data_IF_823906774340
#
_entry.id   IF_823906774340
#
_cell.length_a   1.000
_cell.length_b   1.000
_cell.length_c   1.000
_cell.angle_alpha   90.00
_cell.angle_beta   90.00
_cell.angle_gamma   90.00
#
_symmetry.space_group_name_H-M   'P 1'
#
loop_
_entity.id
_entity.type
_entity.pdbx_description
1 polymer ?
#
# COMPACT_ATOMS: atom_id res chain seq x y z
N UNK A 1 -11.99 20.94 10.21
CA UNK A 1 -11.31 21.29 8.60
C UNK A 1 -11.89 20.71 7.73
N UNK A 2 -12.72 21.10 6.79
CA UNK A 2 -13.24 20.79 5.54
C UNK A 2 -11.78 20.22 4.81
N UNK A 3 -11.71 19.33 4.44
CA UNK A 3 -10.43 19.20 3.04
C UNK A 3 -11.26 19.35 1.91
N UNK A 4 -11.20 20.22 0.74
CA UNK A 4 -11.74 20.48 -0.45
C UNK A 4 -11.42 19.30 -1.48
N UNK A 5 -12.14 18.74 -1.38
CA UNK A 5 -11.98 17.21 -2.51
C UNK A 5 -11.33 17.86 -4.40
N UNK A 6 -10.27 17.86 -4.33
CA UNK A 6 -9.91 17.78 -5.69
C UNK A 6 -11.27 17.80 -6.65
N UNK A 7 -11.27 17.92 -7.50
CA UNK A 7 -12.06 17.90 -9.02
C UNK A 7 -11.55 16.62 -9.26
N UNK A 8 -12.75 15.59 -9.95
CA UNK A 8 -12.19 14.33 -10.36
C UNK A 8 -10.96 14.42 -11.92
N UNK A 9 -11.27 15.33 -12.46
CA UNK A 9 -10.44 15.42 -13.67
C UNK A 9 -9.31 16.15 -13.38
N UNK A 10 -8.69 16.10 -12.02
CA UNK A 10 -7.37 17.02 -11.62
C UNK A 10 -7.18 15.62 -11.44
N UNK A 11 -7.74 14.80 -10.53
CA UNK A 11 -7.40 13.41 -9.61
C UNK A 11 -6.97 12.26 -10.94
N UNK A 12 -7.24 12.45 -11.85
CA UNK A 12 -7.30 11.23 -13.55
C UNK A 12 -6.27 11.78 -14.17
N UNK A 13 -6.27 13.28 -13.94
CA UNK A 13 -4.52 13.81 -14.64
C UNK A 13 -3.26 13.25 -13.64
N UNK A 14 -3.29 13.41 -12.32
CA UNK A 14 -2.66 13.12 -11.46
C UNK A 14 -1.97 11.80 -11.52
N UNK A 15 -3.22 10.51 -11.60
CA UNK A 15 -2.92 9.26 -11.73
C UNK A 15 -2.23 8.46 -12.86
N UNK A 16 -2.82 9.51 -13.97
CA UNK A 16 -2.52 8.84 -15.25
C UNK A 16 -0.83 9.77 -15.40
N UNK A 17 -0.09 11.13 -14.80
CA UNK A 17 1.14 11.51 -15.08
C UNK A 17 2.34 10.45 -13.91
N UNK A 18 1.21 10.40 -12.60
CA UNK A 18 1.91 8.80 -12.11
C UNK A 18 2.15 7.63 -12.68
N UNK A 19 1.35 7.01 -13.22
CA UNK A 19 0.60 5.75 -14.53
C UNK A 19 2.28 5.67 -14.99
N UNK A 20 2.16 6.80 -16.15
CA UNK A 20 3.14 6.88 -16.78
C UNK A 20 4.82 7.02 -16.48
N UNK A 21 4.91 7.78 -14.95
CA UNK A 21 6.26 7.52 -14.24
C UNK A 21 6.58 5.82 -14.05
N UNK A 22 6.03 5.04 -13.74
CA UNK A 22 6.05 3.63 -13.31
C UNK A 22 6.73 2.84 -14.02
N UNK A 23 7.54 1.93 -14.02
CA UNK A 23 7.98 0.81 -14.29
C UNK A 23 6.73 -0.45 -14.80
N UNK A 24 6.58 -1.34 -15.57
CA UNK A 24 5.44 -2.43 -15.41
C UNK A 24 5.85 -3.05 -13.95
N UNK A 25 7.11 -3.02 -13.48
CA UNK A 25 7.03 -3.94 -11.88
C UNK A 25 6.24 -3.29 -11.15
N UNK A 26 6.55 -1.96 -10.90
CA UNK A 26 5.46 -0.96 -10.09
C UNK A 26 4.26 -1.28 -10.18
N UNK A 27 3.74 -1.09 -11.61
CA UNK A 27 2.74 -1.25 -12.20
C UNK A 27 1.85 -3.05 -11.58
N UNK A 28 2.53 -3.36 -11.91
CA UNK A 28 1.85 -5.23 -11.35
C UNK A 28 1.98 -5.25 -9.71
N UNK A 29 3.19 -4.53 -9.18
CA UNK A 29 3.10 -4.70 -7.70
C UNK A 29 2.01 -4.14 -6.93
N UNK A 30 1.51 -3.02 -7.69
CA UNK A 30 -0.25 -2.45 -7.30
C UNK A 30 -0.90 -3.09 -7.34
N UNK A 31 -1.00 -3.88 -8.40
CA UNK A 31 -2.05 -5.15 -8.54
C UNK A 31 -1.90 -6.25 -6.96
N UNK A 32 -0.98 -6.37 -6.66
CA UNK A 32 -0.73 -7.39 -5.46
C UNK A 32 -0.98 -7.19 -3.92
N UNK A 33 -1.66 -7.78 -3.51
CA UNK A 33 -1.90 -8.00 -1.89
C UNK A 33 -0.79 -8.68 -1.28
N UNK A 34 -0.23 -7.94 -0.57
CA UNK A 34 0.99 -8.52 0.38
C UNK A 34 0.74 -9.35 1.59
N UNK A 35 1.02 -10.76 2.41
CA UNK A 35 1.10 -10.96 3.42
C UNK A 35 1.60 -10.56 4.49
N UNK A 36 1.22 -9.72 5.63
CA UNK A 36 2.24 -9.47 6.47
C UNK A 36 2.11 -10.18 7.63
N UNK A 37 1.78 -11.12 7.70
CA UNK A 37 1.58 -12.37 8.87
C UNK A 37 2.80 -12.41 8.96
N UNK A 38 3.58 -13.64 10.36
CA UNK A 38 5.05 -13.62 10.87
C UNK A 38 5.07 -15.06 9.77
N UNK A 39 3.93 -16.21 10.13
CA UNK A 39 3.69 -17.27 9.34
C UNK A 39 4.11 -17.34 7.98
N UNK A 40 3.97 -16.17 7.36
CA UNK A 40 3.57 -15.87 5.86
C UNK A 40 4.72 -16.81 5.24
N UNK A 41 4.93 -17.66 4.12
CA UNK A 41 5.80 -18.39 3.81
C UNK A 41 6.59 -17.52 2.39
N UNK A 42 7.69 -17.27 2.24
CA UNK A 42 8.72 -16.19 0.95
C UNK A 42 8.88 -14.86 1.73
N UNK A 43 9.30 -13.89 0.76
CA UNK A 43 10.00 -12.61 1.56
C UNK A 43 9.03 -11.83 2.40
N UNK A 44 9.26 -11.10 3.38
CA UNK A 44 8.76 -10.37 3.86
C UNK A 44 8.12 -9.23 3.23
N UNK A 45 6.89 -8.75 3.94
CA UNK A 45 6.34 -8.12 3.32
C UNK A 45 6.86 -6.46 3.18
N UNK A 46 7.87 -6.15 4.05
CA UNK A 46 9.03 -4.87 4.59
C UNK A 46 10.10 -5.32 3.27
N UNK A 47 10.50 -6.18 2.88
CA UNK A 47 10.86 -6.36 1.77
C UNK A 47 10.86 -6.36 0.21
N UNK A 48 9.51 -6.72 0.09
CA UNK A 48 8.67 -6.70 -1.00
C UNK A 48 8.25 -5.13 -1.74
N UNK A 49 7.99 -4.52 -0.26
CA UNK A 49 7.75 -2.97 -0.65
C UNK A 49 8.52 -2.11 -0.70
N UNK A 50 9.41 -2.37 -0.43
CA UNK A 50 10.86 -1.36 -0.21
C UNK A 50 11.52 -1.96 -2.33
N UNK A 51 11.15 -3.09 -2.46
CA UNK A 51 11.99 -3.46 -3.74
C UNK A 51 10.66 -3.23 -4.65
N UNK A 52 9.66 -3.09 -4.83
CA UNK A 52 8.98 -2.97 -6.09
C UNK A 52 7.80 -1.99 -5.50
N UNK A 53 6.99 -2.11 -4.07
CA UNK A 53 5.92 -1.50 -3.95
C UNK A 53 4.60 -2.40 -3.50
N UNK A 54 4.05 -1.83 -3.52
CA UNK A 54 2.68 -3.15 -3.08
C UNK A 54 0.97 -2.74 -3.38
N UNK A 55 0.02 -3.02 -3.92
CA UNK A 55 -1.19 -2.31 -2.99
C UNK A 55 -1.80 -1.68 -2.25
N UNK A 56 -1.35 -3.46 -1.52
CA UNK A 56 -2.43 -3.85 0.31
C UNK A 56 -1.32 -4.83 0.52
N UNK A 57 -1.63 -4.63 2.13
CA UNK A 57 -1.16 -5.84 3.29
C UNK A 57 -2.25 -6.45 3.81
N UNK A 58 -2.52 -7.61 3.81
CA UNK A 58 -3.84 -8.76 4.35
C UNK A 58 -2.70 -9.16 5.64
N UNK A 59 -3.33 -9.86 6.92
CA UNK A 59 -2.98 -10.84 7.75
C UNK A 59 -2.47 -9.77 8.70
N UNK A 60 -2.48 -8.74 9.18
CA UNK A 60 -1.31 -8.04 10.10
C UNK A 60 -2.39 -7.39 10.51
N UNK A 61 -2.60 -7.27 12.20
CA UNK A 61 -2.89 -6.36 12.95
C UNK A 61 -2.27 -5.94 13.79
N UNK A 62 -1.41 -4.94 13.78
CA UNK A 62 -0.19 -4.43 14.78
C UNK A 62 -0.16 -2.76 14.49
N UNK A 63 -0.68 -1.81 15.07
CA UNK A 63 -0.50 -0.13 14.66
C UNK A 63 0.92 -0.19 14.29
N UNK A 64 1.92 -0.35 15.33
CA UNK A 64 3.31 -0.36 14.90
C UNK A 64 3.53 -0.80 13.92
N UNK A 65 3.19 -2.05 13.20
CA UNK A 65 3.76 -2.93 11.87
C UNK A 65 3.35 -1.96 10.65
N UNK A 66 1.61 -1.12 10.95
CA UNK A 66 1.30 -0.31 9.76
C UNK A 66 1.95 0.75 9.83
N UNK A 67 2.57 1.42 10.86
CA UNK A 67 3.50 2.41 10.24
C UNK A 67 4.30 2.35 9.88
N UNK A 68 5.43 1.14 10.35
CA UNK A 68 6.54 0.98 9.86
C UNK A 68 6.30 0.18 8.23
N UNK A 69 5.87 -0.25 7.95
CA UNK A 69 5.23 -0.83 6.10
C UNK A 69 4.61 0.33 5.81
N UNK A 70 4.49 1.61 6.37
CA UNK A 70 4.12 2.82 5.53
C UNK A 70 4.81 3.55 5.33
N UNK A 71 5.75 3.90 6.11
CA UNK A 71 7.10 4.58 6.03
C UNK A 71 7.91 4.19 5.37
N UNK A 72 7.81 2.80 5.21
CA UNK A 72 9.14 1.96 3.86
C UNK A 72 7.87 2.03 2.51
N UNK A 73 6.94 1.66 2.45
CA UNK A 73 6.06 2.21 1.20
C UNK A 73 6.34 4.01 0.74
N UNK A 74 6.41 4.72 1.43
CA UNK A 74 6.50 6.61 1.41
C UNK A 74 8.29 6.35 1.10
N UNK A 75 8.60 6.11 2.06
CA UNK A 75 10.16 6.72 2.00
C UNK A 75 10.94 6.20 1.43
N UNK A 76 10.84 4.52 0.98
CA UNK A 76 11.87 3.59 0.53
C UNK A 76 11.73 3.01 -0.87
N UNK A 77 9.92 2.90 -1.55
CA UNK A 77 9.93 2.36 -2.26
C UNK A 77 9.80 3.04 -3.54
N UNK A 78 10.04 2.60 -4.83
CA UNK A 78 10.27 3.48 -6.39
C UNK A 78 9.52 4.49 -6.58
N UNK A 79 8.60 4.52 -6.33
CA UNK A 79 6.82 5.28 -6.55
C UNK A 79 6.53 6.06 -5.46
N UNK A 80 7.17 5.79 -3.96
CA UNK A 80 6.55 6.27 -3.11
C UNK A 80 5.32 5.76 -2.64
N UNK A 81 4.47 4.88 -3.44
CA UNK A 81 2.87 5.37 -3.39
C UNK A 81 2.78 4.43 -1.65
N UNK A 82 1.86 5.00 -0.79
CA UNK A 82 1.32 4.22 -0.11
C UNK A 82 0.89 3.00 -0.19
N UNK A 83 0.61 2.01 1.10
CA UNK A 83 0.23 0.82 1.09
C UNK A 83 -1.31 1.02 1.45
N UNK A 84 -2.48 0.33 1.16
CA UNK A 84 -3.47 -0.04 2.06
C UNK A 84 -3.27 -1.20 2.52
N UNK A 85 -4.20 -1.53 4.12
CA UNK A 85 -3.98 -2.07 4.90
C UNK A 85 -5.57 -2.46 5.34
N UNK A 86 -6.08 -3.98 4.82
CA UNK A 86 -7.24 -4.98 5.05
C UNK A 86 -6.69 -5.70 5.89
N UNK A 87 -8.35 -6.01 6.18
CA UNK A 87 -8.71 -6.44 7.51
C UNK A 87 -9.77 -7.34 7.52
N UNK A 88 -9.95 -8.58 7.68
CA UNK A 88 -11.22 -9.34 7.68
C UNK A 88 -12.28 -9.13 9.10
N UNK A 89 -12.61 -7.83 8.97
CA UNK A 89 -13.79 -7.13 9.76
C UNK A 89 -14.83 -8.08 9.62
N UNK A 90 -15.19 -8.96 10.06
CA UNK A 90 -16.82 -9.42 9.83
C UNK A 90 -17.60 -9.08 10.57
N UNK A 91 -17.41 -9.28 11.74
CA UNK A 91 -18.60 -9.14 13.11
C UNK A 91 -18.61 -8.05 13.86
N UNK A 92 -17.05 -7.47 13.41
CA UNK A 92 -16.80 -6.09 14.81
C UNK A 92 -15.36 -6.24 14.84
N UNK A 93 -14.65 -5.17 15.30
CA UNK A 93 -13.12 -5.02 15.14
C UNK A 93 -12.55 -5.50 17.04
N UNK A 94 -13.07 -4.65 17.94
CA UNK A 94 -13.31 -4.62 19.04
C UNK A 94 -15.29 -4.80 20.10
N UNK A 95 -15.72 -5.98 19.92
CA UNK A 95 -16.61 -6.30 20.35
C UNK A 95 -16.65 -7.55 21.74
#
# INVERSE_FOLDING_TARGET
MRKTTKPEAEIAQQVDALLASMSLVEKVAQLAQVGGAEWNAGPKAEEIIRERGAGSVLWLNDTKKFNQLQKIAVEESPSGIPVLFALDVIHGYRT
#
